data_IF_032373065914
#
_entry.id   IF_032373065914
#
_cell.length_a   1.000
_cell.length_b   1.000
_cell.length_c   1.000
_cell.angle_alpha   90.00
_cell.angle_beta   90.00
_cell.angle_gamma   90.00
#
_symmetry.space_group_name_H-M   'P 1'
#
loop_
_entity.id
_entity.type
_entity.pdbx_description
1 polymer ?
#
# COMPACT_ATOMS: atom_id res chain seq x y z
N UNK A 1 -5.77 -22.28 -8.91
CA UNK A 1 -6.29 -20.97 -8.57
C UNK A 1 -4.98 -20.33 -8.37
N UNK A 2 -4.39 -19.27 -9.11
CA UNK A 2 -3.63 -18.38 -8.67
C UNK A 2 -3.64 -17.57 -7.16
N UNK A 3 -2.48 -17.70 -6.53
CA UNK A 3 -1.94 -18.03 -5.50
C UNK A 3 -2.67 -16.16 -5.38
N UNK A 4 -3.65 -15.54 -4.07
CA UNK A 4 -4.09 -14.32 -4.25
C UNK A 4 -2.61 -13.33 -3.53
N UNK A 5 -2.48 -12.20 -3.97
CA UNK A 5 -1.15 -11.41 -3.77
C UNK A 5 -1.66 -11.03 -1.92
N UNK A 6 -0.35 -11.22 -1.49
CA UNK A 6 -0.30 -11.47 0.10
C UNK A 6 -0.16 -9.93 1.20
N UNK A 7 -0.32 -9.01 -0.27
CA UNK A 7 -0.83 -7.41 0.25
C UNK A 7 -2.00 -7.05 -0.46
N UNK A 8 -3.49 -7.78 -1.11
CA UNK A 8 -4.61 -7.52 -1.94
C UNK A 8 -5.63 -7.00 -0.77
N UNK A 9 -5.33 -7.61 0.39
CA UNK A 9 -6.48 -6.88 1.31
C UNK A 9 -6.36 -5.88 1.39
N UNK A 10 -4.88 -4.63 1.72
CA UNK A 10 -4.59 -4.03 2.35
C UNK A 10 -4.94 -3.16 0.96
N UNK A 11 -4.62 -3.19 -0.01
CA UNK A 11 -4.64 -2.59 -1.27
C UNK A 11 -6.25 -1.82 -1.43
N UNK A 12 -7.08 -3.23 -1.21
CA UNK A 12 -8.52 -3.49 -1.24
C UNK A 12 -9.06 -2.30 -0.07
N UNK A 13 -8.08 -2.62 1.04
CA UNK A 13 -9.00 -1.76 2.27
C UNK A 13 -8.45 -0.12 2.06
N UNK A 14 -7.62 -0.33 1.52
CA UNK A 14 -7.11 1.86 0.96
C UNK A 14 -8.35 2.07 -0.18
N UNK A 15 -8.58 1.43 -1.30
CA UNK A 15 -9.68 1.80 -2.04
C UNK A 15 -10.77 2.21 -1.75
N UNK A 16 -11.38 1.29 -0.47
CA UNK A 16 -12.52 1.77 0.00
C UNK A 16 -12.23 2.34 1.00
N UNK A 17 -11.65 2.90 1.85
CA UNK A 17 -11.35 3.87 2.51
C UNK A 17 -10.88 5.40 1.63
N UNK A 18 -10.49 5.18 0.81
CA UNK A 18 -10.03 6.51 -0.32
C UNK A 18 -11.76 6.53 -0.64
N UNK A 19 -12.65 5.89 -1.29
CA UNK A 19 -13.79 5.76 -1.79
C UNK A 19 -14.84 6.58 -0.53
N UNK A 20 -14.37 6.27 0.66
CA UNK A 20 -15.71 6.96 1.33
C UNK A 20 -15.13 8.07 1.49
N UNK A 21 -13.58 8.25 1.91
CA UNK A 21 -13.43 9.94 2.36
C UNK A 21 -13.10 10.63 1.33
N UNK A 22 -13.74 10.68 -0.20
CA UNK A 22 -13.80 11.61 -1.10
C UNK A 22 -12.11 11.83 -1.47
N UNK A 23 -11.60 10.48 -1.49
CA UNK A 23 -10.62 10.19 -2.18
C UNK A 23 -9.19 11.32 -1.06
N UNK A 24 -9.38 11.63 0.39
CA UNK A 24 -8.89 12.61 1.02
C UNK A 24 -7.73 11.40 2.06
N UNK A 25 -6.44 11.59 0.82
CA UNK A 25 -5.75 10.53 1.88
C UNK A 25 -5.30 10.40 2.91
N UNK A 26 -5.13 11.73 3.71
CA UNK A 26 -4.51 11.66 5.17
C UNK A 26 -5.84 11.29 6.02
N UNK A 27 -6.75 10.73 5.92
CA UNK A 27 -8.15 10.40 6.32
C UNK A 27 -7.57 8.70 6.93
N UNK A 28 -7.10 8.34 5.61
CA UNK A 28 -6.83 6.66 5.05
C UNK A 28 -5.23 6.25 5.83
N UNK A 29 -4.65 7.58 6.72
CA UNK A 29 -2.99 7.17 6.59
C UNK A 29 -2.81 5.54 7.47
N UNK A 30 -3.89 5.23 8.15
CA UNK A 30 -3.36 4.34 9.27
C UNK A 30 -4.06 2.67 8.14
N UNK A 31 -4.72 2.44 7.20
CA UNK A 31 -4.71 1.65 6.51
C UNK A 31 -3.51 1.28 5.21
N UNK A 32 -3.08 3.15 4.60
CA UNK A 32 -1.88 3.10 4.05
C UNK A 32 -0.32 2.44 4.82
N UNK A 33 -0.79 2.97 5.98
CA UNK A 33 0.57 2.63 7.00
C UNK A 33 0.92 0.85 6.92
N UNK A 34 -0.75 0.54 7.36
CA UNK A 34 -1.03 -1.12 7.37
C UNK A 34 -0.58 -1.73 5.65
N UNK A 35 -0.52 -0.94 4.86
CA UNK A 35 0.08 -1.51 3.50
C UNK A 35 1.89 -1.32 3.32
N UNK A 36 2.21 -0.39 3.93
CA UNK A 36 3.88 -0.23 3.92
C UNK A 36 4.39 -1.27 4.49
N UNK A 37 4.10 -1.48 5.81
CA UNK A 37 4.30 -2.43 6.74
C UNK A 37 3.87 -3.99 5.97
N UNK A 38 2.75 -4.55 4.92
CA UNK A 38 2.92 -5.60 4.22
C UNK A 38 3.89 -5.59 3.53
N UNK A 39 4.22 -4.57 2.84
CA UNK A 39 4.82 -4.75 1.99
C UNK A 39 6.70 -4.42 2.56
N UNK A 40 6.74 -4.25 3.47
CA UNK A 40 7.88 -4.76 4.14
C UNK A 40 8.44 -5.97 4.29
N UNK A 41 7.24 -6.67 4.64
CA UNK A 41 7.10 -8.44 4.90
C UNK A 41 7.29 -8.87 3.37
N UNK A 42 6.99 -8.33 2.38
CA UNK A 42 6.60 -9.18 0.97
C UNK A 42 7.58 -8.07 0.23
N UNK A 43 8.09 -8.20 -0.49
CA UNK A 43 8.83 -7.88 -1.86
C UNK A 43 8.12 -7.34 -2.75
N UNK A 44 8.12 -6.53 -3.49
CA UNK A 44 7.45 -6.37 -4.89
C UNK A 44 7.43 -7.68 -5.85
N UNK A 45 8.54 -8.15 -5.78
CA UNK A 45 7.96 -9.55 -6.67
C UNK A 45 7.12 -10.33 -6.10
N UNK A 46 6.84 -10.67 -4.86
CA UNK A 46 5.99 -11.52 -4.32
C UNK A 46 4.56 -10.66 -4.10
N UNK A 47 4.49 -9.15 -4.69
CA UNK A 47 3.01 -8.48 -4.43
C UNK A 47 3.53 -7.50 -5.40
N UNK A 48 2.45 -7.44 -6.43
CA UNK A 48 2.58 -6.64 -7.38
C UNK A 48 1.74 -5.17 -6.44
N UNK A 49 1.12 -4.99 -5.74
CA UNK A 49 0.29 -4.50 -4.92
C UNK A 49 1.54 -3.50 -4.23
N UNK A 50 2.69 -3.91 -3.90
CA UNK A 50 3.50 -3.12 -3.35
C UNK A 50 4.75 -2.68 -4.30
N UNK A 51 4.35 -2.86 -5.75
CA UNK A 51 5.30 -1.98 -6.97
C UNK A 51 4.78 -0.63 -6.62
N UNK A 52 3.88 -0.01 -6.51
CA UNK A 52 4.10 1.47 -6.18
C UNK A 52 4.25 2.01 -4.73
N UNK A 53 4.48 1.39 -3.85
CA UNK A 53 4.96 1.54 -2.03
C UNK A 53 6.48 1.53 -1.77
N UNK A 54 6.80 0.92 -3.11
CA UNK A 54 8.82 0.89 -2.75
C UNK A 54 9.20 2.12 -3.20
N UNK A 55 8.66 2.57 -4.57
CA UNK A 55 8.81 3.70 -4.97
C UNK A 55 8.66 4.93 -4.56
N UNK A 56 7.72 5.18 -3.15
CA UNK A 56 7.35 6.08 -2.36
C UNK A 56 8.22 6.47 -1.48
N UNK A 57 8.43 5.23 -0.79
CA UNK A 57 9.42 5.18 0.38
C UNK A 57 11.01 5.64 0.05
N UNK A 58 11.69 5.45 -1.68
CA UNK A 58 12.80 5.88 -1.93
C UNK A 58 12.63 7.42 -2.19
N UNK A 59 11.65 7.61 -2.32
CA UNK A 59 11.53 9.54 -2.75
C UNK A 59 11.33 10.05 -1.45
N UNK A 60 10.52 9.59 -0.01
CA UNK A 60 10.92 10.08 0.51
C UNK A 60 12.13 10.15 1.50
N UNK A 61 12.71 9.22 1.37
CA UNK A 61 14.30 8.83 1.67
C UNK A 61 15.51 10.37 0.90
N UNK A 62 15.39 10.23 -0.31
CA UNK A 62 15.83 11.30 -1.35
C UNK A 62 15.42 12.93 -1.04
N UNK A 63 14.48 13.08 -0.42
CA UNK A 63 13.75 14.88 -0.34
C UNK A 63 14.35 14.81 1.73
N UNK A 64 15.00 14.27 2.12
CA UNK A 64 14.73 14.29 3.51
C UNK A 64 16.75 14.83 3.70
#
# INVERSE_FOLDING_TARGET
MSQKDPCQKQACEIQKCLQANKYIESKCEDVIRAMRRCCEVHTAQRSICCSGFVKEQEETIKNT
#
